data_IF_330859046803
#
_entry.id   IF_330859046803
#
_cell.length_a   1.000
_cell.length_b   1.000
_cell.length_c   1.000
_cell.angle_alpha   90.00
_cell.angle_beta   90.00
_cell.angle_gamma   90.00
#
_symmetry.space_group_name_H-M   'P 1'
#
loop_
_entity.id
_entity.type
_entity.pdbx_description
1 polymer ?
#
# COMPACT_ATOMS: atom_id res chain seq x y z
N UNK A 1 2.91 21.50 7.61
CA UNK A 1 3.35 20.70 8.43
C UNK A 1 3.06 19.39 8.10
N UNK A 2 3.38 18.16 8.53
CA UNK A 2 3.71 17.14 8.08
C UNK A 2 1.95 16.54 8.13
N UNK A 3 1.42 15.84 7.28
CA UNK A 3 0.71 15.18 7.03
C UNK A 3 0.46 14.06 7.38
N UNK A 4 -0.49 13.52 8.54
CA UNK A 4 -0.58 12.45 9.41
C UNK A 4 -0.71 11.00 8.54
N UNK A 5 0.01 10.02 8.77
CA UNK A 5 -0.48 8.41 7.70
C UNK A 5 -0.54 7.43 9.09
N UNK A 6 -1.48 6.94 9.24
CA UNK A 6 -2.44 6.20 10.07
C UNK A 6 -2.67 4.60 9.41
N UNK A 7 -1.61 3.91 10.50
CA UNK A 7 -1.57 2.29 9.90
C UNK A 7 -2.71 1.14 10.42
N UNK A 8 -3.32 0.34 9.71
CA UNK A 8 -4.39 -0.22 10.22
C UNK A 8 -3.52 -1.62 10.54
N UNK A 9 -3.30 -2.10 11.76
CA UNK A 9 -1.87 -3.21 12.23
C UNK A 9 -2.82 -4.15 13.03
N UNK A 10 -2.73 -5.18 12.78
CA UNK A 10 -3.47 -6.44 13.70
C UNK A 10 -2.39 -7.92 13.29
N UNK A 11 -1.82 -8.61 14.14
CA UNK A 11 -0.95 -9.91 14.17
C UNK A 11 -2.06 -11.38 13.90
N UNK A 12 -3.64 -10.71 13.56
CA UNK A 12 -4.66 -11.79 13.76
C UNK A 12 -5.06 -10.95 12.29
N UNK A 13 -5.42 -12.29 11.73
CA UNK A 13 -6.18 -11.88 10.35
C UNK A 13 -8.26 -11.75 10.36
N UNK A 14 -8.68 -11.16 10.28
CA UNK A 14 -10.62 -11.09 9.93
C UNK A 14 -10.71 -10.39 11.04
N UNK A 15 -9.79 -9.53 11.93
CA UNK A 15 -10.51 -8.61 12.98
C UNK A 15 -11.05 -7.36 12.50
N UNK A 16 -11.28 -7.24 11.35
CA UNK A 16 -11.74 -6.12 11.07
C UNK A 16 -10.86 -4.61 10.50
N UNK A 17 -10.00 -5.11 10.06
CA UNK A 17 -8.65 -3.84 10.44
C UNK A 17 -9.24 -3.20 8.58
N UNK A 18 -9.27 -3.71 8.02
CA UNK A 18 -9.55 -3.20 6.21
C UNK A 18 -11.04 -2.65 6.24
N UNK A 19 -12.01 -3.39 6.77
CA UNK A 19 -13.39 -2.84 6.80
C UNK A 19 -13.45 -1.79 7.66
N UNK A 20 -12.63 -1.28 8.93
CA UNK A 20 -12.33 -0.25 9.50
C UNK A 20 -11.68 1.03 9.22
N UNK A 21 -10.81 0.33 8.03
CA UNK A 21 -9.69 1.38 7.36
C UNK A 21 -10.82 2.28 6.39
N UNK A 22 -11.89 1.50 5.79
CA UNK A 22 -12.71 1.75 4.20
C UNK A 22 -13.61 2.78 5.36
N UNK A 23 -14.42 2.53 6.23
CA UNK A 23 -15.20 3.21 6.75
C UNK A 23 -14.91 4.26 7.46
N UNK A 24 -13.29 4.31 7.94
CA UNK A 24 -12.78 5.54 8.58
C UNK A 24 -12.72 6.52 7.64
N UNK A 25 -12.40 6.39 6.57
CA UNK A 25 -12.46 7.19 4.87
C UNK A 25 -13.29 7.44 5.00
N UNK A 26 -14.71 6.89 4.86
CA UNK A 26 -15.94 7.49 4.54
C UNK A 26 -16.60 8.42 5.23
N UNK A 27 -15.75 8.13 6.60
CA UNK A 27 -16.42 9.28 7.44
C UNK A 27 -15.47 10.79 7.79
N UNK A 28 -14.37 10.44 7.26
CA UNK A 28 -13.42 12.00 6.98
C UNK A 28 -13.83 12.61 5.42
N UNK A 29 -14.47 11.62 4.70
CA UNK A 29 -14.95 12.27 3.47
C UNK A 29 -16.65 12.99 3.78
N UNK A 30 -17.28 12.46 4.36
CA UNK A 30 -18.49 13.20 4.88
C UNK A 30 -17.76 14.39 5.89
N UNK A 31 -16.48 14.26 6.26
CA UNK A 31 -16.36 15.74 7.08
C UNK A 31 -15.34 16.62 6.33
N UNK A 32 -15.44 16.46 4.90
CA UNK A 32 -15.28 17.20 4.01
C UNK A 32 -12.87 17.34 4.41
N UNK A 33 -12.96 16.22 4.61
CA UNK A 33 -11.33 15.88 4.52
C UNK A 33 -10.53 15.16 3.55
N UNK A 34 -9.59 15.59 2.74
CA UNK A 34 -9.31 15.05 1.98
C UNK A 34 -8.22 13.59 1.95
N UNK A 35 -9.11 13.02 2.21
CA UNK A 35 -8.00 11.09 2.56
C UNK A 35 -7.53 10.81 1.44
N UNK A 36 -6.29 9.69 1.29
CA UNK A 36 -5.78 8.83 0.64
C UNK A 36 -5.91 7.51 1.45
N UNK A 37 -6.32 6.62 0.89
CA UNK A 37 -6.32 5.56 1.26
C UNK A 37 -5.12 4.35 0.77
N UNK A 38 -4.72 4.29 1.38
CA UNK A 38 -3.27 2.67 0.77
C UNK A 38 -3.36 1.16 1.02
N UNK A 39 -3.99 0.76 0.15
CA UNK A 39 -3.96 -1.26 0.34
C UNK A 39 -2.80 -1.61 0.18
N UNK A 40 -1.95 -2.14 1.18
CA UNK A 40 -0.68 -2.56 0.95
C UNK A 40 -0.63 -3.88 1.72
N UNK A 41 -1.83 -4.83 1.81
CA UNK A 41 -2.14 -6.08 1.25
C UNK A 41 -2.45 -6.42 0.52
N UNK A 42 -1.31 -7.70 0.09
CA UNK A 42 -1.36 -8.58 -0.99
C UNK A 42 -2.80 -8.97 -1.51
N UNK A 43 -3.70 -8.97 -0.54
CA UNK A 43 -5.01 -9.85 -0.72
C UNK A 43 -5.51 -8.63 -0.93
N UNK A 44 -5.17 -7.40 -1.47
CA UNK A 44 -5.81 -6.15 -2.14
C UNK A 44 -7.41 -5.84 -1.73
N UNK A 45 -8.05 -6.52 -0.19
CA UNK A 45 -9.24 -6.17 0.31
C UNK A 45 -10.13 -5.35 -0.10
N UNK A 46 -9.15 -4.95 0.60
CA UNK A 46 -9.50 -2.76 1.03
C UNK A 46 -10.00 -2.54 -0.49
N UNK A 47 -9.05 -2.04 -1.79
CA UNK A 47 -9.58 -2.53 -2.86
C UNK A 47 -10.93 -2.81 -3.36
N UNK A 48 -11.09 -3.69 -3.15
CA UNK A 48 -12.26 -4.84 -3.56
C UNK A 48 -13.46 -4.00 -2.79
N UNK A 49 -13.25 -3.46 -1.59
CA UNK A 49 -14.37 -2.91 -1.01
C UNK A 49 -14.78 -1.28 -1.78
N UNK A 50 -13.73 -0.81 -2.29
CA UNK A 50 -14.11 0.38 -3.12
C UNK A 50 -14.32 0.16 -4.38
N UNK A 51 -14.15 -0.66 -5.15
CA UNK A 51 -14.20 -1.26 -6.86
C UNK A 51 -15.17 -1.74 -6.73
N UNK A 52 -16.21 -1.70 -7.23
CA UNK A 52 -17.09 -2.76 -8.75
C UNK A 52 -16.27 -3.70 -9.43
N UNK A 53 -17.09 -4.69 -10.11
CA UNK A 53 -15.98 -5.69 -10.44
C UNK A 53 -15.56 -5.18 -11.91
N UNK A 54 -16.00 -4.35 -12.58
CA UNK A 54 -15.65 -3.69 -13.93
C UNK A 54 -14.65 -2.78 -13.67
N UNK A 55 -14.37 -2.39 -12.65
CA UNK A 55 -12.81 -1.52 -12.09
C UNK A 55 -12.09 -2.00 -11.61
N UNK A 56 -12.47 -3.40 -11.10
CA UNK A 56 -11.24 -4.08 -10.96
C UNK A 56 -10.82 -4.96 -12.23
N UNK A 57 -11.76 -5.46 -12.56
CA UNK A 57 -11.21 -5.84 -14.35
C UNK A 57 -9.97 -4.86 -15.19
N UNK A 58 -10.61 -3.46 -14.87
CA UNK A 58 -9.36 -2.79 -15.99
C UNK A 58 -7.79 -2.33 -14.66
N UNK A 59 -8.15 -2.82 -13.48
CA UNK A 59 -7.15 -2.28 -12.43
C UNK A 59 -6.12 -3.47 -12.75
N UNK A 60 -6.48 -4.68 -13.10
CA UNK A 60 -5.65 -5.52 -13.08
C UNK A 60 -6.03 -6.79 -14.25
N UNK A 61 -5.48 -6.25 -15.57
CA UNK A 61 -5.60 -6.80 -16.86
C UNK A 61 -4.78 -7.68 -16.85
N UNK A 62 -4.61 -8.98 -17.60
CA UNK A 62 -3.47 -10.13 -18.06
C UNK A 62 -2.27 -9.45 -17.87
N UNK A 63 -1.47 -9.34 -17.45
CA UNK A 63 0.49 -9.46 -17.03
C UNK A 63 0.78 -8.12 -16.56
N UNK A 64 0.17 -6.89 -16.94
CA UNK A 64 1.08 -5.79 -16.14
C UNK A 64 0.13 -4.92 -15.06
N UNK A 65 -0.26 -4.77 -14.11
CA UNK A 65 -0.74 -3.92 -13.22
C UNK A 65 -0.71 -2.43 -13.13
N UNK A 66 -0.48 -1.43 -13.97
CA UNK A 66 0.65 -0.50 -13.84
C UNK A 66 -0.40 0.43 -12.75
N UNK A 67 -1.70 0.48 -12.65
CA UNK A 67 -2.12 1.73 -11.76
C UNK A 67 -2.32 1.48 -10.46
N UNK A 68 -1.64 0.03 -10.18
CA UNK A 68 -1.60 -0.71 -8.61
C UNK A 68 -0.41 -0.30 -7.91
N UNK A 69 -0.33 -0.56 -6.51
CA UNK A 69 1.00 -0.52 -5.74
C UNK A 69 2.02 -0.61 -6.05
N UNK A 70 2.10 -2.28 -6.67
CA UNK A 70 3.01 -2.87 -7.44
C UNK A 70 3.74 -2.58 -8.54
N UNK A 71 2.78 -2.18 -9.60
CA UNK A 71 2.81 -1.19 -10.54
C UNK A 71 4.15 -0.07 -10.37
N UNK A 72 3.77 0.29 -9.58
CA UNK A 72 4.31 1.56 -9.19
C UNK A 72 5.63 1.08 -8.97
N UNK A 73 5.76 -0.01 -7.98
CA UNK A 73 7.21 -0.27 -7.26
C UNK A 73 8.18 -0.90 -7.81
N UNK A 74 7.21 -1.65 -9.25
CA UNK A 74 7.92 -3.23 -9.91
C UNK A 74 9.77 -2.60 -10.68
N UNK A 75 9.73 -1.46 -11.20
CA UNK A 75 10.56 -0.56 -11.72
C UNK A 75 12.02 -0.73 -10.91
N UNK A 76 12.00 -0.09 -9.53
CA UNK A 76 12.77 -0.69 -8.41
C UNK A 76 13.11 -1.90 -8.34
N UNK A 77 12.09 -2.89 -7.93
CA UNK A 77 12.45 -3.79 -7.79
C UNK A 77 13.53 -5.37 -8.74
N UNK A 78 12.33 -4.65 -9.92
CA UNK A 78 13.55 -5.47 -11.55
C UNK A 78 14.67 -4.77 -11.58
N UNK A 79 14.91 -3.42 -10.74
CA UNK A 79 16.01 -2.60 -11.10
C UNK A 79 16.58 -2.24 -12.46
N UNK A 80 15.05 -1.63 -12.65
CA UNK A 80 15.05 -0.88 -14.45
C UNK A 80 14.69 0.59 -14.28
N UNK A 81 14.35 0.72 -12.49
CA UNK A 81 14.44 2.23 -12.26
C UNK A 81 13.71 2.10 -11.04
N UNK A 82 13.79 3.21 -10.26
CA UNK A 82 13.25 3.51 -9.37
C UNK A 82 11.40 3.65 -9.38
N UNK A 83 11.20 4.00 -8.18
CA UNK A 83 9.43 4.09 -8.19
C UNK A 83 8.52 4.93 -8.86
N UNK A 84 8.16 4.77 -9.60
CA UNK A 84 6.96 4.97 -10.77
C UNK A 84 6.27 6.61 -9.58
N UNK A 85 6.18 7.69 -9.98
CA UNK A 85 5.65 9.00 -9.82
C UNK A 85 5.26 10.02 -10.55
N UNK A 86 3.85 10.76 -10.43
CA UNK A 86 2.69 10.69 -9.46
C UNK A 86 2.29 8.89 -9.50
N UNK A 87 2.39 9.09 -8.18
CA UNK A 87 1.58 7.34 -7.48
C UNK A 87 0.14 7.36 -8.28
N UNK A 88 -0.09 6.25 -8.72
CA UNK A 88 -1.53 5.68 -9.53
C UNK A 88 -2.61 5.97 -8.54
N UNK A 89 -2.95 6.75 -8.14
CA UNK A 89 -4.19 7.04 -7.48
C UNK A 89 -5.48 6.65 -8.14
N UNK A 90 -6.31 6.29 -7.55
CA UNK A 90 -7.89 6.39 -8.28
C UNK A 90 -8.92 7.19 -7.34
N UNK A 91 -9.83 7.71 -8.35
CA UNK A 91 -10.85 8.12 -7.23
C UNK A 91 -12.14 7.51 -7.41
N UNK A 92 -12.46 7.46 -5.66
CA UNK A 92 -12.99 6.07 -5.15
C UNK A 92 -14.69 6.84 -4.48
N UNK A 93 -14.56 7.85 -3.68
CA UNK A 93 -15.60 8.57 -3.11
C UNK A 93 -15.05 10.19 -3.74
N UNK A 94 -16.37 10.79 -3.22
CA UNK A 94 -15.93 12.70 -3.14
C UNK A 94 -14.86 12.82 -1.92
N UNK A 95 -13.79 13.35 -1.75
CA UNK A 95 -12.71 13.65 -0.91
C UNK A 95 -11.82 12.25 -0.74
N UNK A 96 -11.96 11.02 -1.73
CA UNK A 96 -11.42 9.73 -1.17
C UNK A 96 -10.78 9.48 -2.47
N UNK A 97 -9.28 9.41 -2.38
CA UNK A 97 -8.50 8.65 -3.61
C UNK A 97 -7.48 7.39 -2.79
N UNK A 98 -8.04 6.56 -3.41
CA UNK A 98 -7.20 4.92 -3.45
C UNK A 98 -5.83 4.83 -4.17
N UNK A 99 -4.82 4.61 -3.22
CA UNK A 99 -3.72 3.57 -3.98
C UNK A 99 -3.43 2.22 -3.96
N UNK A 100 -4.16 1.71 -4.70
CA UNK A 100 -4.76 0.39 -5.41
C UNK A 100 -3.99 -0.80 -4.84
N UNK A 101 -4.25 -1.85 -3.97
CA UNK A 101 -3.23 -3.21 -3.96
C UNK A 101 -3.20 -3.80 -5.10
N UNK A 102 -2.29 -4.72 -4.66
CA UNK A 102 -2.24 -5.38 -5.76
C UNK A 102 -1.83 -7.41 -5.38
N UNK A 103 -2.25 -8.28 -5.82
CA UNK A 103 -1.72 -9.58 -5.30
C UNK A 103 -0.14 -9.96 -5.18
N UNK A 104 0.09 -9.46 -6.52
CA UNK A 104 1.37 -9.29 -6.77
C UNK A 104 2.69 -8.82 -5.74
N UNK A 105 2.04 -8.23 -4.61
CA UNK A 105 2.69 -7.45 -3.29
C UNK A 105 2.94 -8.57 -2.80
N UNK A 106 2.45 -9.75 -2.75
CA UNK A 106 3.01 -11.14 -1.83
C UNK A 106 4.35 -11.01 -2.52
N UNK A 107 5.01 -11.33 -3.44
CA UNK A 107 6.38 -11.24 -4.13
C UNK A 107 7.64 -10.41 -3.76
N UNK A 108 6.84 -8.98 -3.48
CA UNK A 108 7.69 -8.07 -2.70
C UNK A 108 7.99 -7.69 -1.02
N UNK A 109 7.21 -8.64 -0.46
CA UNK A 109 7.35 -8.83 1.10
C UNK A 109 8.41 -9.91 0.76
N UNK A 110 9.01 -11.02 -0.13
CA UNK A 110 9.74 -11.76 0.13
C UNK A 110 11.34 -10.84 -0.05
N UNK A 111 11.22 -9.51 -1.05
CA UNK A 111 11.80 -9.03 -1.42
C UNK A 111 12.77 -7.57 0.15
N UNK A 112 11.41 -7.28 0.26
CA UNK A 112 11.67 -6.69 1.99
C UNK A 112 12.66 -7.48 2.83
N UNK A 113 12.36 -8.39 3.01
CA UNK A 113 12.78 -9.55 4.06
C UNK A 113 14.41 -9.66 3.73
N UNK A 114 14.31 -10.13 2.23
CA UNK A 114 15.78 -10.04 1.54
C UNK A 114 16.97 -8.77 1.88
N UNK A 115 16.39 -7.78 1.70
CA UNK A 115 16.91 -6.29 1.53
C UNK A 115 16.91 -5.96 3.02
N UNK A 116 15.98 -6.27 4.10
CA UNK A 116 16.53 -5.30 4.90
C UNK A 116 17.57 -5.43 5.78
N UNK A 117 18.61 -6.79 5.55
CA UNK A 117 19.94 -6.97 6.49
C UNK A 117 21.09 -6.09 5.97
N UNK A 118 20.79 -6.02 4.48
CA UNK A 118 21.93 -4.72 3.44
C UNK A 118 21.65 -3.60 3.49
N UNK A 119 20.25 -3.16 4.74
CA UNK A 119 20.68 -1.57 5.17
C UNK A 119 21.46 -1.49 6.54
N UNK A 120 21.77 -2.46 7.10
CA UNK A 120 23.05 -2.49 7.74
C UNK A 120 24.44 -2.49 7.36
N UNK A 121 24.34 -3.00 6.15
CA UNK A 121 25.85 -2.45 5.59
C UNK A 121 25.59 -1.24 4.80
N UNK A 122 24.88 -0.78 4.90
CA UNK A 122 24.99 0.94 4.51
C UNK A 122 24.56 1.06 3.23
N UNK A 123 23.91 -0.07 2.38
CA UNK A 123 23.79 -0.15 0.77
C UNK A 123 22.37 0.41 0.38
N UNK A 124 23.09 1.81 -0.64
CA UNK A 124 21.67 2.86 -0.81
C UNK A 124 20.56 2.09 -1.49
N UNK A 125 20.36 0.59 -2.38
CA UNK A 125 19.45 0.50 -3.00
C UNK A 125 18.42 0.43 -1.93
N UNK A 126 18.82 -0.88 -0.68
CA UNK A 126 18.13 -1.68 -0.05
C UNK A 126 17.66 -0.27 0.73
N UNK A 127 17.42 1.00 1.31
CA UNK A 127 17.00 1.99 1.74
C UNK A 127 15.91 2.48 0.73
N UNK A 128 16.25 2.30 -0.40
CA UNK A 128 15.76 2.58 -1.87
C UNK A 128 14.24 1.81 -1.75
N UNK A 129 14.34 0.55 -1.86
CA UNK A 129 13.54 -0.57 -1.47
C UNK A 129 12.63 -0.48 0.03
N UNK A 130 13.22 -0.85 1.14
CA UNK A 130 12.38 -0.62 2.10
C UNK A 130 11.80 0.82 2.58
N UNK A 131 12.33 2.11 1.69
CA UNK A 131 11.13 3.52 1.81
C UNK A 131 9.95 3.41 0.65
N UNK A 132 9.65 2.04 0.00
CA UNK A 132 9.59 2.22 -1.30
C UNK A 132 7.78 2.87 -0.99
N UNK A 133 6.72 2.24 -0.12
CA UNK A 133 5.40 2.38 0.02
C UNK A 133 5.40 3.65 1.00
N UNK A 134 6.58 4.09 1.61
CA UNK A 134 6.33 5.62 2.41
C UNK A 134 6.85 6.83 1.33
N UNK A 135 7.34 6.35 -0.08
CA UNK A 135 7.75 7.20 -0.68
C UNK A 135 6.64 7.44 -1.69
N UNK A 136 5.86 6.79 -1.75
CA UNK A 136 4.38 6.59 -2.88
C UNK A 136 3.10 6.86 -1.85
N UNK A 137 3.25 6.43 -0.62
CA UNK A 137 1.93 7.43 0.11
C UNK A 137 2.70 8.38 0.37
N UNK A 138 3.49 9.31 0.70
CA UNK A 138 4.01 10.20 0.09
C UNK A 138 3.77 11.19 -1.07
N UNK A 139 4.00 10.45 -2.11
CA UNK A 139 3.93 11.38 -3.71
C UNK A 139 2.39 11.40 -3.98
N UNK A 140 1.34 10.27 -3.68
CA UNK A 140 -0.12 10.42 -3.26
C UNK A 140 -0.85 11.45 -2.32
N UNK A 141 0.06 11.63 -1.36
CA UNK A 141 -0.69 12.21 -0.31
C UNK A 141 -0.06 14.33 -1.11
N UNK A 142 0.97 14.20 -1.81
CA UNK A 142 1.24 15.39 -2.05
C UNK A 142 0.83 15.58 -3.57
N UNK A 143 0.54 14.90 -4.72
CA UNK A 143 -0.65 15.19 -5.50
C UNK A 143 -1.93 15.21 -5.30
N UNK A 144 -1.96 14.77 -4.43
CA UNK A 144 -3.93 14.97 -3.72
C UNK A 144 -4.12 16.23 -2.94
N UNK A 145 -3.01 16.89 -2.88
CA UNK A 145 -3.02 17.71 -1.43
C UNK A 145 -4.11 16.86 -0.03
N UNK A 146 -3.84 15.71 0.10
CA UNK A 146 -4.41 15.14 0.84
C UNK A 146 -4.33 15.87 2.41
N UNK A 147 -4.98 15.49 3.61
CA UNK A 147 -5.20 16.02 4.75
C UNK A 147 -4.67 14.83 5.59
N UNK A 148 -5.27 13.68 5.21
CA UNK A 148 -4.74 12.59 6.27
C UNK A 148 -4.46 11.32 5.03
N UNK A 149 -3.51 9.95 5.18
CA UNK A 149 -3.28 8.59 4.95
C UNK A 149 -3.68 8.04 5.72
N UNK A 150 -4.45 6.79 5.03
CA UNK A 150 -5.04 5.50 6.16
C UNK A 150 -4.24 4.59 4.93
N UNK A 151 -3.69 3.66 6.10
CA UNK A 151 -2.88 2.61 5.27
C UNK A 151 -3.53 1.35 5.98
N UNK A 152 -4.04 -0.05 4.94
CA UNK A 152 -4.34 -1.16 5.72
C UNK A 152 -3.03 -1.93 5.14
N UNK A 153 -2.82 -2.31 6.06
CA UNK A 153 -1.24 -3.52 5.90
C UNK A 153 -1.50 -4.73 5.83
N UNK A 154 -1.01 -5.80 5.67
CA UNK A 154 -0.60 -6.76 5.64
C UNK A 154 -0.05 -7.41 7.03
N UNK A 155 -0.49 -9.05 8.04
CA UNK A 155 0.31 -9.41 8.66
C UNK A 155 0.05 -10.82 8.34
N UNK A 156 1.54 -11.30 8.11
CA UNK A 156 1.62 -12.67 7.69
C UNK A 156 3.26 -12.85 8.09
N UNK A 157 3.80 -13.65 9.08
CA UNK A 157 5.24 -13.59 8.68
C UNK A 157 5.75 -13.23 10.28
N UNK A 158 5.09 -12.21 11.25
CA UNK A 158 5.88 -12.55 12.72
C UNK A 158 5.28 -13.13 13.39
N UNK A 159 4.39 -14.39 12.86
CA UNK A 159 3.94 -15.81 13.97
C UNK A 159 4.75 -17.00 13.72
N UNK A 160 5.62 -16.73 12.32
CA UNK A 160 6.48 -18.28 12.01
C UNK A 160 8.10 -18.29 12.71
N UNK A 161 8.07 -16.96 13.57
CA UNK A 161 9.36 -17.01 14.35
C UNK A 161 8.88 -17.92 16.17
N UNK A 162 7.38 -18.22 16.28
CA UNK A 162 7.28 -18.85 17.48
C UNK A 162 7.17 -20.89 17.35
N UNK A 163 7.09 -21.09 16.00
CA UNK A 163 7.11 -22.46 15.57
C UNK A 163 8.16 -23.29 15.46
N UNK A 164 9.34 -22.62 14.87
CA UNK A 164 10.97 -23.18 15.02
C UNK A 164 11.77 -23.06 16.23
N UNK A 165 10.66 -22.95 17.58
CA UNK A 165 11.70 -23.49 19.21
C UNK A 165 10.65 -24.17 19.74
N UNK A 166 9.80 -25.44 19.12
CA UNK A 166 9.06 -26.46 19.89
C UNK A 166 9.74 -27.54 19.28
#
# INVERSE_FOLDING_TARGET
MSVPIVAFFNNKGGVGKTTLAYHIASMYAELDVRVVVADLDPQANLTSLFLDDERLEELWPEGNHPKTVYGAIEPLIAGRGDIVVPCPTIEVAENVRLLPGDLLLGAFEDDLSQVWPECLDGKPRAFRVISAFYRLIHSAIEDYDAEIALVDVFVRGLTSWKESEM
#
